data_IF_845376102537
#
_entry.id   IF_845376102537
#
_cell.length_a   1.000
_cell.length_b   1.000
_cell.length_c   1.000
_cell.angle_alpha   90.00
_cell.angle_beta   90.00
_cell.angle_gamma   90.00
#
_symmetry.space_group_name_H-M   'P 1'
#
loop_
_entity.id
_entity.type
_entity.pdbx_description
1 polymer ?
#
# COMPACT_ATOMS: atom_id res chain seq x y z
N UNK A 1 -53.62 -80.50 22.42
CA UNK A 1 -53.55 -80.41 23.60
C UNK A 1 -52.49 -81.04 23.92
N UNK A 2 -51.27 -80.33 24.47
CA UNK A 2 -51.21 -79.33 25.36
C UNK A 2 -49.50 -78.78 25.02
N UNK A 3 -49.24 -78.04 24.52
CA UNK A 3 -48.72 -76.37 25.47
C UNK A 3 -47.36 -76.83 26.32
N UNK A 4 -46.36 -75.90 25.74
CA UNK A 4 -45.30 -75.38 26.35
C UNK A 4 -45.24 -74.94 27.95
N UNK A 5 -43.78 -74.70 28.63
CA UNK A 5 -43.63 -73.43 28.47
C UNK A 5 -41.51 -73.45 28.71
N UNK A 6 -41.27 -71.98 28.09
CA UNK A 6 -40.34 -71.30 28.83
C UNK A 6 -39.10 -71.61 29.98
N UNK A 7 -38.08 -71.09 29.06
CA UNK A 7 -36.94 -69.45 29.07
C UNK A 7 -36.40 -69.28 30.69
N UNK A 8 -35.39 -68.24 30.52
CA UNK A 8 -34.27 -68.92 30.76
C UNK A 8 -32.88 -68.07 31.88
N UNK A 9 -31.89 -67.98 31.91
CA UNK A 9 -30.85 -67.65 32.39
C UNK A 9 -29.56 -67.32 31.99
N UNK A 10 -29.15 -66.31 31.14
CA UNK A 10 -28.14 -65.93 30.95
C UNK A 10 -26.93 -65.59 31.28
N UNK A 11 -25.94 -66.48 31.59
CA UNK A 11 -24.31 -65.72 32.25
C UNK A 11 -24.00 -64.62 31.32
N UNK A 12 -23.45 -63.53 31.79
CA UNK A 12 -22.66 -62.81 31.36
C UNK A 12 -20.98 -63.30 31.21
N UNK A 13 -20.32 -63.34 29.98
CA UNK A 13 -19.27 -63.46 30.02
C UNK A 13 -18.59 -62.31 29.19
N UNK A 14 -17.87 -61.16 29.61
CA UNK A 14 -17.50 -60.11 28.46
C UNK A 14 -16.34 -60.44 27.97
N UNK A 15 -15.90 -60.65 26.62
CA UNK A 15 -15.16 -60.80 25.85
C UNK A 15 -14.71 -59.33 25.00
N UNK A 16 -13.58 -58.71 24.76
CA UNK A 16 -12.94 -57.69 24.35
C UNK A 16 -13.17 -57.80 22.72
N UNK A 17 -13.69 -56.46 22.11
CA UNK A 17 -13.84 -56.41 20.73
C UNK A 17 -12.95 -55.43 20.52
N UNK A 18 -12.16 -55.69 19.85
CA UNK A 18 -11.28 -54.53 19.21
C UNK A 18 -11.84 -54.01 17.70
N UNK A 19 -12.37 -52.81 17.74
CA UNK A 19 -13.15 -51.55 17.24
C UNK A 19 -11.45 -51.36 16.22
N UNK A 20 -11.44 -51.84 14.70
CA UNK A 20 -10.61 -50.90 13.84
C UNK A 20 -11.91 -49.83 13.12
N UNK A 21 -11.38 -48.75 13.46
CA UNK A 21 -12.00 -47.20 12.83
C UNK A 21 -11.42 -47.38 11.19
N UNK A 22 -12.13 -47.02 10.40
CA UNK A 22 -11.73 -46.64 9.10
C UNK A 22 -11.50 -45.08 9.13
N UNK A 23 -10.02 -45.05 8.39
CA UNK A 23 -9.70 -43.83 8.43
C UNK A 23 -10.35 -42.76 7.16
N UNK A 24 -11.28 -42.82 7.76
CA UNK A 24 -11.64 -41.27 6.66
C UNK A 24 -10.70 -40.59 6.04
N UNK A 25 -10.13 -40.62 4.87
CA UNK A 25 -9.79 -39.88 4.28
C UNK A 25 -10.44 -38.28 4.14
N UNK A 26 -10.14 -36.93 4.89
CA UNK A 26 -10.32 -35.76 5.08
C UNK A 26 -9.96 -35.04 4.09
N UNK A 27 -10.92 -34.66 2.92
CA UNK A 27 -10.37 -33.76 1.88
C UNK A 27 -10.01 -32.92 2.47
N UNK A 28 -8.31 -32.66 2.74
CA UNK A 28 -7.74 -31.11 2.86
C UNK A 28 -7.73 -30.32 1.74
N UNK A 29 -8.64 -28.96 2.18
CA UNK A 29 -9.08 -28.11 1.70
C UNK A 29 -7.79 -27.04 2.01
N UNK A 30 -7.23 -27.31 0.75
CA UNK A 30 -5.72 -26.16 0.93
C UNK A 30 -6.96 -24.94 0.71
N UNK A 31 -7.08 -24.16 1.48
CA UNK A 31 -7.58 -23.06 1.55
C UNK A 31 -6.11 -22.33 0.95
N UNK A 32 -6.18 -21.73 0.12
CA UNK A 32 -5.33 -20.69 -0.55
C UNK A 32 -5.65 -19.49 0.43
N UNK A 33 -4.44 -19.29 1.11
CA UNK A 33 -4.21 -18.24 2.17
C UNK A 33 -3.98 -17.36 0.97
N UNK A 34 -5.14 -16.69 0.43
CA UNK A 34 -4.96 -15.14 -0.39
C UNK A 34 -4.20 -14.74 0.11
N UNK A 35 -3.20 -14.06 -0.83
CA UNK A 35 -1.44 -13.63 -0.23
C UNK A 35 -2.58 -12.31 0.12
N UNK A 36 -2.55 -11.88 1.26
CA UNK A 36 -2.69 -10.43 1.72
C UNK A 36 -1.64 -9.89 0.97
N UNK A 37 -1.74 -9.01 -0.08
CA UNK A 37 -1.12 -8.22 -0.94
C UNK A 37 -0.41 -7.20 0.18
N UNK A 38 0.65 -6.85 -0.03
CA UNK A 38 1.72 -5.47 0.91
C UNK A 38 0.87 -4.63 0.41
N UNK A 39 0.64 -3.47 1.37
CA UNK A 39 -0.26 -2.67 1.32
C UNK A 39 1.37 -1.12 1.11
N UNK A 40 2.01 -1.48 1.82
CA UNK A 40 3.05 -0.91 1.09
C UNK A 40 3.73 -1.18 -0.09
N UNK A 41 4.53 -0.11 -1.01
CA UNK A 41 5.35 -0.46 -1.81
C UNK A 41 6.45 -1.29 -1.10
N UNK A 42 6.61 -2.82 -2.08
CA UNK A 42 7.64 -3.56 -1.45
C UNK A 42 8.73 -3.53 -1.95
N UNK A 43 9.15 -2.45 -3.10
CA UNK A 43 10.76 -2.24 -3.06
C UNK A 43 11.06 -0.49 -2.73
N UNK A 44 10.50 -0.49 -1.76
CA UNK A 44 10.50 0.92 -1.19
C UNK A 44 11.87 0.31 -0.05
N UNK A 45 12.64 1.53 0.04
CA UNK A 45 13.67 1.41 1.28
C UNK A 45 13.12 1.97 2.45
N UNK A 46 12.55 1.65 4.04
CA UNK A 46 11.61 2.24 4.93
C UNK A 46 12.86 3.43 5.58
N UNK A 47 12.31 4.73 5.50
CA UNK A 47 13.59 5.62 6.03
C UNK A 47 12.26 6.57 6.39
N UNK A 48 11.97 6.54 7.49
CA UNK A 48 10.66 7.12 8.52
C UNK A 48 10.55 8.66 8.95
N UNK A 49 9.55 9.35 8.25
CA UNK A 49 9.42 10.57 8.70
C UNK A 49 9.22 10.87 10.40
N UNK A 50 9.31 11.99 10.66
CA UNK A 50 9.37 12.31 12.45
C UNK A 50 7.75 11.38 12.36
N UNK A 51 7.22 10.85 13.71
CA UNK A 51 5.36 10.93 13.96
C UNK A 51 4.67 12.11 14.35
N UNK A 52 5.89 13.64 14.55
CA UNK A 52 5.19 14.56 14.40
C UNK A 52 4.79 15.04 12.89
N UNK A 53 5.34 14.68 11.78
CA UNK A 53 4.82 15.19 10.87
C UNK A 53 3.78 14.61 10.12
N UNK A 54 3.41 13.73 10.16
CA UNK A 54 1.96 13.28 9.63
C UNK A 54 1.11 12.97 11.29
N UNK A 55 -0.17 12.08 10.33
CA UNK A 55 -1.51 11.93 11.35
C UNK A 55 -1.67 10.26 11.53
N UNK A 56 -1.22 9.71 12.50
CA UNK A 56 -2.06 8.01 12.93
C UNK A 56 -3.29 7.83 12.41
N UNK A 57 -3.19 7.20 11.65
CA UNK A 57 -4.62 6.82 11.04
C UNK A 57 -4.39 5.16 10.07
N UNK A 58 -5.69 4.63 10.30
CA UNK A 58 -5.84 3.29 9.60
C UNK A 58 -7.03 3.29 7.77
N UNK A 59 -5.92 4.08 7.32
CA UNK A 59 -6.28 3.51 6.01
C UNK A 59 -6.35 2.44 5.53
N UNK A 60 -7.24 2.18 4.29
CA UNK A 60 -7.98 2.98 3.61
C UNK A 60 -9.48 2.96 4.43
N UNK A 61 -9.89 2.16 5.49
CA UNK A 61 -10.64 2.02 6.24
C UNK A 61 -11.44 3.49 7.19
N UNK A 62 -10.29 4.41 7.31
CA UNK A 62 -10.61 5.47 8.36
C UNK A 62 -10.92 6.46 7.22
N UNK A 63 -10.46 6.31 5.91
CA UNK A 63 -10.43 7.42 4.89
C UNK A 63 -10.05 6.88 3.40
N UNK A 64 -10.89 6.45 2.74
CA UNK A 64 -10.53 6.26 1.20
C UNK A 64 -8.73 6.88 0.73
N UNK A 65 -8.59 5.83 0.03
CA UNK A 65 -7.26 6.36 -0.70
C UNK A 65 -7.67 6.09 -2.37
N UNK A 66 -7.95 7.74 -2.71
CA UNK A 66 -8.34 8.01 -4.06
C UNK A 66 -7.45 8.37 -5.19
N UNK A 67 -6.30 8.84 -4.74
CA UNK A 67 -5.83 9.85 -5.09
C UNK A 67 -4.25 9.52 -5.08
N UNK A 68 -3.44 9.80 -5.86
CA UNK A 68 -1.60 9.53 -5.93
C UNK A 68 -1.68 11.08 -6.34
N UNK A 69 -0.50 11.90 -5.31
CA UNK A 69 0.02 13.19 -5.55
C UNK A 69 1.34 13.37 -5.57
N UNK A 70 1.50 13.88 -7.13
CA UNK A 70 2.51 13.77 -7.50
C UNK A 70 3.49 15.06 -7.25
N UNK A 71 4.49 15.19 -6.37
CA UNK A 71 5.33 16.45 -6.07
C UNK A 71 6.57 16.47 -6.42
N UNK A 72 7.08 17.45 -6.79
CA UNK A 72 8.79 17.96 -6.91
C UNK A 72 9.50 18.71 -6.03
N UNK A 73 10.17 18.47 -4.97
CA UNK A 73 10.31 18.38 -3.66
C UNK A 73 11.10 19.98 -3.87
N UNK A 74 11.67 20.47 -4.32
CA UNK A 74 12.71 21.90 -4.94
C UNK A 74 13.89 21.76 -3.49
N UNK A 75 13.99 20.55 -3.63
CA UNK A 75 15.48 20.17 -2.94
C UNK A 75 16.00 18.92 -3.33
N UNK A 76 17.37 18.62 -2.61
CA UNK A 76 17.91 17.44 -2.79
C UNK A 76 17.34 16.25 -2.15
N UNK A 77 17.76 14.86 -2.43
CA UNK A 77 17.40 13.80 -2.00
C UNK A 77 17.47 13.43 -0.57
N UNK A 78 18.31 14.26 -0.04
CA UNK A 78 18.97 13.99 1.44
C UNK A 78 18.54 15.10 2.08
N UNK A 79 18.22 16.30 1.65
CA UNK A 79 17.75 17.20 2.56
C UNK A 79 16.29 17.28 2.44
N UNK A 80 15.56 16.81 1.47
CA UNK A 80 14.26 16.02 1.95
C UNK A 80 13.87 15.13 3.25
N UNK A 81 14.97 14.40 2.83
CA UNK A 81 14.60 13.29 4.04
C UNK A 81 15.28 14.05 5.34
N UNK A 82 16.40 14.90 5.55
CA UNK A 82 16.75 15.27 7.18
C UNK A 82 15.04 16.45 7.10
N UNK A 83 14.11 17.27 6.01
CA UNK A 83 13.36 17.59 6.52
C UNK A 83 12.44 17.23 7.18
N UNK A 84 12.14 15.95 6.44
CA UNK A 84 11.16 14.66 7.13
C UNK A 84 10.53 14.17 8.29
N UNK A 85 12.46 13.88 9.06
CA UNK A 85 12.93 13.48 9.92
C UNK A 85 12.46 14.83 11.08
N UNK A 86 12.50 15.99 10.65
CA UNK A 86 12.88 17.11 11.60
C UNK A 86 11.48 17.46 11.90
N UNK A 87 11.46 16.73 13.43
CA UNK A 87 9.96 17.42 14.08
C UNK A 87 9.24 18.58 13.63
N UNK A 88 10.61 19.88 13.85
CA UNK A 88 9.39 20.70 13.82
C UNK A 88 9.15 21.51 12.17
N UNK A 89 9.45 20.66 11.39
CA UNK A 89 9.11 20.65 9.70
C UNK A 89 7.27 21.18 9.49
N UNK A 90 6.88 19.97 10.21
CA UNK A 90 5.23 20.01 10.33
C UNK A 90 4.75 19.58 8.95
N UNK A 91 6.03 18.55 8.27
CA UNK A 91 5.28 18.41 6.48
C UNK A 91 6.56 16.65 6.57
N UNK A 92 5.36 15.78 5.71
CA UNK A 92 6.03 14.76 5.04
C UNK A 92 5.24 14.28 3.77
N UNK A 93 5.49 13.21 3.33
CA UNK A 93 4.73 12.46 1.85
C UNK A 93 5.74 11.29 2.10
N UNK A 94 4.24 10.16 1.53
CA UNK A 94 4.68 8.69 2.20
C UNK A 94 5.80 7.95 1.41
N UNK A 95 6.09 8.60 0.00
CA UNK A 95 7.34 8.42 -0.73
C UNK A 95 8.11 9.43 -1.32
N UNK A 96 9.46 9.02 -1.55
CA UNK A 96 10.29 10.44 -2.20
C UNK A 96 10.81 9.60 -3.30
N UNK A 97 10.88 9.61 -4.07
CA UNK A 97 12.25 9.15 -5.61
C UNK A 97 13.53 9.77 -5.70
N UNK A 98 14.52 9.14 -5.42
CA UNK A 98 15.78 10.06 -6.02
C UNK A 98 16.02 10.04 -7.12
N UNK A 99 16.56 11.02 -7.77
CA UNK A 99 16.47 11.57 -8.99
C UNK A 99 17.60 10.73 -9.83
N UNK A 100 18.88 10.92 -8.91
CA UNK A 100 19.91 10.03 -10.43
C UNK A 100 19.75 8.35 -10.60
N UNK A 101 18.76 7.70 -9.99
CA UNK A 101 18.94 6.34 -9.73
C UNK A 101 17.19 5.71 -9.35
N UNK A 102 16.09 6.06 -9.34
CA UNK A 102 14.96 6.13 -9.83
C UNK A 102 14.47 5.14 -7.48
N UNK A 103 16.02 5.51 -6.68
CA UNK A 103 16.02 4.51 -5.66
C UNK A 103 14.51 5.34 -4.94
N UNK A 104 13.50 4.58 -4.48
CA UNK A 104 12.32 4.73 -3.76
C UNK A 104 12.55 4.81 -1.71
N UNK A 105 12.64 5.83 -1.13
CA UNK A 105 12.33 5.68 -0.06
C UNK A 105 10.71 5.71 0.29
N UNK A 106 10.09 5.26 1.29
CA UNK A 106 9.21 5.23 2.01
C UNK A 106 9.37 5.59 3.60
N UNK A 107 8.59 7.08 3.76
CA UNK A 107 8.82 7.84 4.83
C UNK A 107 7.25 7.80 5.16
N UNK A 108 6.56 7.85 5.16
CA UNK A 108 4.88 7.44 5.82
C UNK A 108 3.93 6.12 5.03
N UNK A 109 4.14 5.19 6.48
CA UNK A 109 2.99 4.05 5.91
C UNK A 109 1.70 4.47 5.25
N UNK A 110 1.32 3.84 4.15
CA UNK A 110 0.13 4.19 3.39
C UNK A 110 -1.16 4.22 4.54
N UNK A 111 -1.07 3.33 5.63
CA UNK A 111 -2.11 3.74 6.56
C UNK A 111 -2.23 4.96 7.25
N UNK A 112 -1.30 5.73 7.03
CA UNK A 112 -1.16 6.85 7.97
C UNK A 112 -1.38 7.57 7.18
N UNK A 113 -1.14 9.01 7.48
CA UNK A 113 -2.02 10.25 6.69
C UNK A 113 -0.40 11.63 7.00
N UNK A 114 0.31 11.07 5.74
CA UNK A 114 1.33 12.46 5.14
C UNK A 114 0.56 13.84 5.34
N UNK A 115 1.39 14.77 5.38
CA UNK A 115 1.05 15.89 5.36
C UNK A 115 1.96 16.61 4.05
N UNK A 116 1.58 16.39 2.75
CA UNK A 116 2.13 16.72 1.71
C UNK A 116 1.17 17.35 0.57
N UNK A 117 -0.01 17.95 0.96
CA UNK A 117 -1.02 18.49 -0.26
C UNK A 117 -1.07 20.00 0.46
N UNK A 118 -1.46 19.96 1.58
CA UNK A 118 -1.65 21.09 2.38
C UNK A 118 -3.35 21.57 1.92
N UNK A 119 -3.43 20.51 1.88
CA UNK A 119 -5.23 20.65 1.84
C UNK A 119 -5.22 19.01 2.54
N UNK A 120 -6.18 19.20 3.85
CA UNK A 120 -6.32 17.85 4.85
C UNK A 120 -7.51 17.21 3.64
N UNK A 121 -8.44 17.42 3.39
CA UNK A 121 -9.27 16.42 2.18
C UNK A 121 -8.83 15.54 1.35
N UNK A 122 -7.45 16.05 0.72
CA UNK A 122 -6.36 15.39 -0.36
C UNK A 122 -5.43 14.37 0.89
N UNK A 123 -4.66 15.21 1.56
CA UNK A 123 -3.98 14.23 2.73
C UNK A 123 -4.82 12.95 2.86
N UNK A 124 -5.41 13.13 2.94
CA UNK A 124 -6.49 11.86 4.04
C UNK A 124 -6.61 11.10 2.97
N UNK A 125 -7.11 10.94 1.90
CA UNK A 125 -7.53 10.67 0.60
C UNK A 125 -6.24 10.13 -0.45
N UNK A 126 -5.15 10.74 -0.58
CA UNK A 126 -4.33 10.14 -1.09
C UNK A 126 -2.82 9.87 -0.57
N UNK A 127 -1.93 9.18 -1.81
CA UNK A 127 -0.34 9.03 -1.47
C UNK A 127 0.26 10.31 -2.33
N UNK A 128 0.76 10.99 -1.63
CA UNK A 128 1.59 11.94 -1.94
C UNK A 128 3.10 10.70 -2.17
N UNK A 129 3.64 11.72 -3.50
CA UNK A 129 4.99 10.67 -3.92
C UNK A 129 5.99 11.81 -4.63
N UNK A 130 6.98 12.68 -3.75
CA UNK A 130 8.20 13.38 -3.72
C UNK A 130 8.93 12.81 -4.88
N UNK A 131 9.24 13.77 -5.58
CA UNK A 131 10.61 13.66 -6.84
C UNK A 131 11.69 14.82 -6.31
N UNK A 132 12.75 14.14 -5.96
CA UNK A 132 13.99 15.12 -5.60
C UNK A 132 13.94 15.52 -6.77
N UNK A 133 14.28 17.35 -6.69
CA UNK A 133 14.58 18.44 -7.69
C UNK A 133 14.22 19.70 -7.49
N UNK A 134 14.08 19.88 -8.69
CA UNK A 134 13.79 21.73 -9.05
C UNK A 134 12.63 21.45 -10.31
N UNK A 135 11.70 22.39 -10.18
CA UNK A 135 10.60 22.65 -11.48
C UNK A 135 10.87 22.98 -12.56
N UNK A 136 12.23 23.95 -12.58
CA UNK A 136 12.70 24.30 -13.29
C UNK A 136 13.88 23.91 -14.01
N UNK A 137 14.31 23.09 -13.54
CA UNK A 137 15.60 21.83 -13.58
C UNK A 137 15.36 20.60 -14.27
N UNK A 138 15.12 20.52 -15.96
CA UNK A 138 14.55 19.37 -16.27
C UNK A 138 15.52 17.91 -16.16
N UNK A 139 17.01 18.35 -16.12
CA UNK A 139 17.26 17.24 -15.73
C UNK A 139 17.32 16.41 -14.28
N UNK A 140 16.57 16.83 -13.67
CA UNK A 140 16.30 16.14 -12.73
C UNK A 140 15.17 15.05 -13.02
N UNK A 141 14.71 14.96 -13.76
CA UNK A 141 13.62 14.46 -14.49
C UNK A 141 14.27 12.93 -15.22
N UNK A 142 14.93 12.28 -14.67
CA UNK A 142 15.43 11.65 -15.10
C UNK A 142 14.22 10.43 -15.84
N UNK A 143 15.23 9.24 -16.45
CA UNK A 143 14.41 7.88 -16.85
C UNK A 143 14.43 7.03 -15.83
N UNK A 144 14.85 7.03 -15.13
CA UNK A 144 15.16 6.16 -13.73
C UNK A 144 13.84 6.74 -12.81
N UNK A 145 13.98 8.19 -12.45
CA UNK A 145 12.78 8.56 -11.47
C UNK A 145 11.29 7.99 -12.21
N UNK A 146 11.12 8.51 -13.46
CA UNK A 146 10.12 8.34 -14.13
C UNK A 146 9.68 6.71 -14.12
N UNK A 147 10.59 5.94 -14.11
CA UNK A 147 10.24 4.93 -14.60
C UNK A 147 10.24 3.88 -12.75
N UNK A 148 10.61 4.18 -11.78
CA UNK A 148 10.21 3.54 -10.18
C UNK A 148 9.18 4.54 -10.02
N UNK A 149 8.81 5.49 -10.39
CA UNK A 149 7.71 6.52 -9.72
C UNK A 149 6.04 5.88 -10.29
N UNK A 150 6.57 5.84 -11.42
CA UNK A 150 5.58 4.68 -12.51
C UNK A 150 5.09 3.44 -11.90
N UNK A 151 5.94 2.93 -11.66
CA UNK A 151 5.56 1.29 -11.02
C UNK A 151 5.35 1.31 -9.67
N UNK A 152 5.83 2.67 -8.56
CA UNK A 152 5.66 3.29 -7.82
C UNK A 152 3.72 3.47 -7.67
N UNK A 153 3.49 4.53 -8.67
CA UNK A 153 2.40 4.79 -8.29
C UNK A 153 0.85 3.20 -9.30
N UNK A 154 1.90 2.18 -10.01
CA UNK A 154 1.11 1.52 -10.95
C UNK A 154 0.47 0.49 -9.42
N UNK A 155 1.70 0.13 -8.70
CA UNK A 155 1.20 -0.41 -7.61
C UNK A 155 -0.13 0.33 -6.62
N UNK A 156 0.10 1.54 -6.20
CA UNK A 156 -0.52 1.99 -5.29
C UNK A 156 -1.82 2.09 -5.52
N UNK A 157 -2.07 2.31 -7.47
CA UNK A 157 -3.20 2.69 -7.52
C UNK A 157 -3.75 0.68 -8.00
N UNK A 158 -3.04 -0.35 -8.24
CA UNK A 158 -3.66 -1.29 -8.23
C UNK A 158 -3.92 -1.81 -6.69
N UNK A 159 -3.69 -1.41 -5.73
CA UNK A 159 -4.04 -1.57 -4.10
C UNK A 159 -4.67 -1.15 -3.81
N UNK A 160 -5.23 0.08 -4.31
CA UNK A 160 -6.48 0.67 -3.68
C UNK A 160 -7.52 0.92 -4.64
N UNK A 161 -7.70 0.19 -5.57
CA UNK A 161 -8.55 0.59 -6.92
C UNK A 161 -8.40 1.75 -7.58
N UNK A 162 -7.31 2.48 -7.69
CA UNK A 162 -7.37 3.91 -8.20
C UNK A 162 -7.51 3.73 -9.71
N UNK A 163 -8.04 4.72 -10.87
CA UNK A 163 -8.49 5.06 -12.15
C UNK A 163 -6.92 5.21 -12.36
N UNK A 164 -6.08 4.45 -13.50
CA UNK A 164 -5.28 5.46 -14.20
C UNK A 164 -5.04 6.44 -14.66
N UNK A 165 -5.60 7.19 -14.79
CA UNK A 165 -5.91 9.03 -15.09
C UNK A 165 -5.52 9.93 -14.27
N UNK A 166 -5.59 10.77 -15.26
CA UNK A 166 -5.50 12.19 -14.76
C UNK A 166 -6.22 12.99 -13.92
N UNK A 167 -7.52 12.37 -13.54
CA UNK A 167 -8.68 12.68 -12.23
C UNK A 167 -8.04 11.99 -11.07
N UNK A 168 -7.15 11.55 -10.90
CA UNK A 168 -6.82 10.53 -9.88
C UNK A 168 -5.34 10.35 -9.62
N UNK A 169 -4.75 10.31 -10.87
CA UNK A 169 -3.35 10.59 -10.63
C UNK A 169 -2.66 12.12 -11.10
N UNK A 170 -2.47 13.02 -9.78
CA UNK A 170 -2.53 14.52 -9.88
C UNK A 170 -1.44 14.97 -10.19
N UNK A 171 -1.13 16.46 -9.86
CA UNK A 171 0.15 17.22 -9.54
C UNK A 171 -0.30 18.04 -8.52
N UNK A 172 0.54 18.45 -7.12
CA UNK A 172 0.21 19.20 -6.51
C UNK A 172 -0.07 20.55 -6.58
N UNK A 173 0.37 21.18 -7.62
CA UNK A 173 -0.30 22.60 -8.18
C UNK A 173 -2.34 21.93 -8.63
N UNK A 174 -2.51 21.03 -8.79
CA UNK A 174 -4.23 21.10 -9.05
C UNK A 174 -5.03 20.53 -8.11
N UNK A 175 -4.62 20.36 -6.63
CA UNK A 175 -5.03 20.10 -5.55
C UNK A 175 -5.54 21.72 -5.39
N UNK A 176 -7.00 21.43 -4.91
CA UNK A 176 -7.35 22.90 -4.88
C UNK A 176 -6.94 24.13 -3.27
N UNK A 177 -6.61 24.95 -3.75
CA UNK A 177 -6.02 25.86 -3.27
C UNK A 177 -4.62 25.64 -2.42
N UNK A 178 -3.66 24.84 -3.74
CA UNK A 178 -1.99 24.62 -3.65
C UNK A 178 -1.51 26.28 -4.15
N UNK A 179 -1.05 26.44 -2.83
CA UNK A 179 -0.09 27.34 -2.95
C UNK A 179 1.37 27.60 -3.89
N UNK A 180 1.64 26.26 -4.59
CA UNK A 180 2.60 25.51 -5.17
C UNK A 180 2.50 25.19 -6.38
N UNK A 181 3.73 25.48 -7.21
CA UNK A 181 3.32 25.40 -8.78
C UNK A 181 4.01 23.74 -9.43
N UNK A 182 4.43 22.36 -8.45
CA UNK A 182 5.37 21.75 -8.71
C UNK A 182 3.59 20.34 -9.25
N UNK A 183 4.05 19.62 -9.78
CA UNK A 183 5.30 19.20 -10.33
C UNK A 183 6.26 19.98 -11.53
N UNK A 184 5.59 21.04 -11.70
CA UNK A 184 6.03 22.35 -12.72
C UNK A 184 6.26 21.92 -13.60
N UNK A 185 6.08 22.49 -15.26
CA UNK A 185 6.10 22.66 -16.44
C UNK A 185 6.86 21.69 -17.55
N UNK A 186 8.21 21.34 -16.64
CA UNK A 186 8.64 20.17 -17.30
C UNK A 186 8.72 18.62 -16.98
N UNK A 187 7.23 18.20 -15.68
CA UNK A 187 7.05 17.20 -15.83
C UNK A 187 6.30 16.28 -16.72
N UNK A 188 6.37 15.47 -17.41
CA UNK A 188 5.96 15.40 -18.80
C UNK A 188 4.70 14.23 -18.49
N UNK A 189 3.69 14.59 -18.15
CA UNK A 189 2.11 13.56 -17.92
C UNK A 189 2.22 12.73 -18.40
N UNK A 190 2.24 13.07 -20.02
CA UNK A 190 1.72 11.72 -21.29
C UNK A 190 2.58 10.90 -21.02
N UNK A 191 4.03 10.93 -20.98
CA UNK A 191 5.03 9.80 -20.77
C UNK A 191 4.75 8.58 -19.42
N UNK A 192 4.42 9.94 -18.45
CA UNK A 192 4.26 9.44 -16.99
C UNK A 192 3.14 8.37 -16.71
N UNK A 193 1.87 8.82 -17.68
CA UNK A 193 0.85 7.76 -17.68
C UNK A 193 0.98 6.72 -18.75
N UNK A 194 1.89 6.99 -19.45
CA UNK A 194 1.82 5.45 -20.41
C UNK A 194 3.22 4.43 -19.51
N UNK A 195 4.04 5.18 -18.56
CA UNK A 195 4.72 4.46 -17.99
C UNK A 195 3.83 3.56 -16.90
N UNK A 196 3.23 4.32 -16.42
CA UNK A 196 2.21 4.24 -15.01
C UNK A 196 1.52 2.28 -15.68
N UNK A 197 0.48 2.67 -16.84
CA UNK A 197 -0.20 1.77 -17.30
C UNK A 197 0.31 0.68 -17.93
N UNK A 198 1.80 0.78 -18.16
CA UNK A 198 2.98 -0.33 -18.69
C UNK A 198 3.47 -1.05 -17.68
N UNK A 199 3.31 -0.88 -16.41
CA UNK A 199 3.90 -1.08 -15.15
C UNK A 199 3.33 -2.35 -14.69
#
# INVERSE_FOLDING_TARGET
MDRAPRWPSRRRILQGAALAVPAALVPTTAATAARRRPRDYPDAEWIPASSSNYTSSDRPSSYPIEFVVVHVTQETYADTLAIFQNPDKQVSSHYLVRSKDGHVAQCVADRHVGWHAGNWDYNTRSIGIEHEGWVDQPKYFTDEMYASSAALTAFVCAIYDIPLDRKHIIGHNEVPGATHTDPGPHWDWDRYLKLVKAA
#
